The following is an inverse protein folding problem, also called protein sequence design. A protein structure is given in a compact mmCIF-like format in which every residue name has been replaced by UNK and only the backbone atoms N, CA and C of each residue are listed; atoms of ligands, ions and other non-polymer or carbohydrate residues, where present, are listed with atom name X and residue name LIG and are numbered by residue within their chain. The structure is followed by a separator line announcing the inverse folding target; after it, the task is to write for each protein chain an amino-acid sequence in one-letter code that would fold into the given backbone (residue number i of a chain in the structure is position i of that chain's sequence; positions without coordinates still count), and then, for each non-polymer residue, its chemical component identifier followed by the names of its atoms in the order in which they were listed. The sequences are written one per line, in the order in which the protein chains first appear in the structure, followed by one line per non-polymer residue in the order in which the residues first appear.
data_IF_561693373416
#
_entry.id   IF_561693373416
#
_cell.length_a   1.000
_cell.length_b   1.000
_cell.length_c   1.000
_cell.angle_alpha   90.00
_cell.angle_beta   90.00
_cell.angle_gamma   90.00
#
_symmetry.space_group_name_H-M   'P 1'
#
loop_
_entity.id
_entity.type
_entity.pdbx_description
1 polymer ?
#
# COMPACT_ATOMS: atom_id res chain seq x y z
N UNK A 1 -15.43 10.52 -17.96
CA UNK A 1 -14.83 11.42 -16.71
C UNK A 1 -13.49 11.47 -16.42
N UNK A 2 -12.47 10.64 -16.38
CA UNK A 2 -11.40 10.71 -16.16
C UNK A 2 -10.30 11.80 -17.57
N UNK A 3 -10.65 11.48 -18.41
CA UNK A 3 -10.54 12.40 -19.52
C UNK A 3 -10.15 13.44 -19.80
N UNK A 4 -11.77 13.73 -19.17
CA UNK A 4 -11.84 15.38 -19.83
C UNK A 4 -11.49 16.46 -18.61
N UNK A 5 -11.16 15.77 -16.85
CA UNK A 5 -10.35 15.95 -15.96
C UNK A 5 -8.91 16.33 -16.13
N UNK A 6 -8.26 15.17 -17.36
CA UNK A 6 -6.90 15.35 -17.20
C UNK A 6 -6.37 16.53 -18.36
N UNK A 7 -6.99 16.83 -19.45
CA UNK A 7 -6.92 18.16 -20.32
C UNK A 7 -6.57 19.44 -19.85
N UNK A 8 -7.45 19.54 -18.86
CA UNK A 8 -7.53 20.61 -18.26
C UNK A 8 -7.02 21.48 -17.19
N UNK A 9 -6.81 20.02 -16.33
CA UNK A 9 -5.85 20.01 -15.05
C UNK A 9 -3.80 20.57 -15.57
N UNK A 10 -3.74 20.00 -17.05
CA UNK A 10 -2.89 20.19 -17.56
C UNK A 10 -2.94 21.77 -18.20
N UNK A 11 -4.10 22.02 -18.19
CA UNK A 11 -3.72 23.69 -18.46
C UNK A 11 -3.77 24.69 -17.72
N UNK A 12 -4.62 23.97 -16.37
CA UNK A 12 -3.54 24.53 -14.96
C UNK A 12 -2.46 24.76 -14.52
N UNK A 13 -2.12 23.97 -14.86
CA UNK A 13 -0.75 23.48 -14.54
C UNK A 13 0.17 24.43 -15.63
N UNK A 14 -0.47 24.52 -17.12
CA UNK A 14 0.93 25.65 -17.95
C UNK A 14 0.46 27.23 -17.35
N UNK A 15 -1.18 27.47 -17.01
CA UNK A 15 -1.68 28.48 -16.02
C UNK A 15 -0.11 28.85 -15.33
N UNK A 16 0.04 27.82 -14.16
CA UNK A 16 0.40 28.33 -12.81
C UNK A 16 1.81 27.69 -13.04
N UNK A 17 2.71 27.77 -14.50
CA UNK A 17 3.86 27.44 -14.02
C UNK A 17 4.59 25.81 -14.35
N UNK A 18 3.41 25.25 -13.70
CA UNK A 18 4.06 23.68 -13.59
C UNK A 18 4.43 22.53 -14.22
N UNK A 19 5.53 22.96 -15.03
CA UNK A 19 6.13 22.32 -16.38
C UNK A 19 6.57 20.56 -16.27
N UNK A 20 6.33 20.16 -15.07
CA UNK A 20 6.28 18.63 -15.32
C UNK A 20 4.97 18.25 -13.93
N UNK A 21 4.26 17.74 -14.47
CA UNK A 21 3.43 16.65 -13.40
C UNK A 21 3.12 15.39 -13.80
N UNK A 22 3.47 14.17 -12.86
CA UNK A 22 3.06 13.37 -13.29
C UNK A 22 2.15 12.79 -12.52
N UNK A 23 0.86 11.92 -13.21
CA UNK A 23 -0.66 11.25 -12.52
C UNK A 23 -0.21 10.35 -11.66
N UNK A 24 -0.15 9.72 -10.18
CA UNK A 24 0.03 8.85 -9.57
C UNK A 24 -1.12 7.95 -9.63
N UNK A 25 -1.05 6.96 -10.83
CA UNK A 25 -2.85 6.14 -10.17
C UNK A 25 -2.16 5.12 -9.55
N UNK A 26 -2.52 5.27 -8.79
CA UNK A 26 -2.79 4.04 -7.57
C UNK A 26 -4.24 2.88 -8.40
N UNK A 27 -3.52 2.04 -8.75
CA UNK A 27 -4.17 1.09 -9.49
C UNK A 27 -4.20 0.07 -8.99
N UNK A 28 -3.72 -0.23 -7.21
CA UNK A 28 -3.15 -1.45 -6.17
C UNK A 28 -4.47 -1.74 -5.68
N UNK A 29 -5.73 -1.20 -5.43
CA UNK A 29 -6.65 -1.56 -5.29
C UNK A 29 -8.01 -1.22 -6.09
N UNK A 30 -9.14 -2.40 -5.55
CA UNK A 30 -10.17 -1.65 -6.70
C UNK A 30 -10.79 -0.17 -5.83
N UNK A 31 -10.45 0.46 -4.90
CA UNK A 31 -11.05 1.19 -4.53
C UNK A 31 -11.14 2.91 -5.16
N UNK A 32 -12.03 3.39 -5.56
CA UNK A 32 -11.97 3.71 -6.13
C UNK A 32 -11.49 5.47 -4.86
N UNK A 33 -10.34 6.18 -5.33
CA UNK A 33 -9.46 7.01 -4.45
C UNK A 33 -10.95 7.94 -4.75
N UNK A 34 -11.16 8.99 -3.97
CA UNK A 34 -12.41 10.02 -3.85
C UNK A 34 -10.92 11.91 -4.30
N UNK A 35 -9.78 11.15 -4.50
CA UNK A 35 -8.82 12.31 -5.13
C UNK A 35 -7.97 11.74 -5.70
N UNK A 36 -7.47 12.46 -6.96
CA UNK A 36 -6.17 11.71 -7.72
C UNK A 36 -5.31 12.52 -6.72
N UNK A 37 -3.85 11.42 -6.74
CA UNK A 37 -2.86 11.53 -6.37
C UNK A 37 -1.73 12.43 -7.72
N UNK A 38 -0.90 13.67 -7.33
CA UNK A 38 -0.37 13.87 -8.37
C UNK A 38 1.29 14.53 -7.48
N UNK A 39 1.99 14.01 -8.43
CA UNK A 39 3.50 14.79 -8.08
C UNK A 39 4.23 15.66 -9.14
N UNK A 40 4.68 16.89 -8.65
CA UNK A 40 5.58 17.71 -9.41
C UNK A 40 6.67 17.98 -8.79
N UNK A 41 7.27 18.95 -9.99
CA UNK A 41 9.01 19.78 -9.39
C UNK A 41 8.87 20.66 -8.46
N UNK A 42 7.40 20.87 -9.13
CA UNK A 42 7.55 22.72 -8.83
C UNK A 42 7.07 23.30 -7.29
N UNK A 43 6.79 23.73 -6.59
CA UNK A 43 6.80 24.77 -5.41
C UNK A 43 4.85 24.36 -5.12
N UNK A 44 4.67 23.45 -4.17
CA UNK A 44 3.40 23.13 -4.01
C UNK A 44 3.25 24.03 -3.02
N UNK A 45 1.72 24.78 -2.98
CA UNK A 45 2.04 25.73 -1.82
C UNK A 45 0.54 25.14 -1.25
N UNK A 46 -0.63 24.45 -2.12
CA UNK A 46 -1.49 23.64 -1.61
C UNK A 46 -1.38 22.40 -1.32
N UNK A 47 -1.30 21.43 -0.68
CA UNK A 47 -0.94 19.54 -0.91
C UNK A 47 -2.37 19.29 -1.17
N UNK A 48 -3.79 19.96 -0.73
CA UNK A 48 -4.79 19.46 -1.67
C UNK A 48 -5.76 20.82 -1.82
N UNK A 49 -5.77 20.56 -3.17
CA UNK A 49 -6.97 21.65 -4.17
C UNK A 49 -8.21 20.90 -4.57
N UNK A 50 -9.09 21.38 -4.71
CA UNK A 50 -10.36 21.36 -5.62
C UNK A 50 -10.68 21.58 -6.92
N UNK A 51 -10.32 20.97 -8.09
CA UNK A 51 -10.66 21.60 -9.65
C UNK A 51 -11.83 20.72 -10.06
N UNK A 52 -13.36 22.04 -10.18
CA UNK A 52 -13.79 21.41 -10.88
C UNK A 52 -14.83 19.95 -10.06
N UNK A 53 -14.72 20.12 -8.96
CA UNK A 53 -15.11 19.08 -7.67
C UNK A 53 -14.55 18.15 -8.02
N UNK A 54 -13.20 17.74 -8.67
CA UNK A 54 -12.50 16.29 -8.20
C UNK A 54 -11.27 16.99 -7.51
N UNK A 55 -11.04 16.38 -6.41
CA UNK A 55 -9.98 16.63 -5.57
C UNK A 55 -8.37 16.05 -6.18
N UNK A 56 -7.65 16.61 -5.80
CA UNK A 56 -6.67 16.63 -6.05
C UNK A 56 -5.77 16.65 -4.52
N UNK A 57 -4.47 15.50 -4.72
CA UNK A 57 -3.59 15.55 -3.00
C UNK A 57 -2.29 15.73 -4.29
N UNK A 58 -1.42 17.32 -3.58
CA UNK A 58 0.03 17.12 -4.38
C UNK A 58 1.13 17.37 -3.72
N UNK A 59 2.00 16.54 -4.21
CA UNK A 59 3.22 16.12 -3.47
C UNK A 59 3.77 16.83 -4.12
N UNK A 60 5.50 17.68 -3.63
CA UNK A 60 6.64 18.16 -4.58
C UNK A 60 7.64 16.44 -4.04
N UNK A 61 8.41 16.76 -5.15
CA UNK A 61 9.43 15.61 -5.94
C UNK A 61 10.35 16.25 -6.37
N UNK A 62 11.52 15.33 -6.23
CA UNK A 62 12.97 15.68 -7.18
C UNK A 62 12.36 15.53 -8.60
N UNK A 63 13.23 16.27 -9.37
CA UNK A 63 12.61 15.79 -10.88
C UNK A 63 13.40 14.78 -11.12
N UNK A 64 14.36 14.10 -11.01
CA UNK A 64 14.91 12.63 -10.95
C UNK A 64 13.63 11.71 -11.10
N UNK A 65 12.39 11.99 -10.01
CA UNK A 65 11.73 11.15 -9.68
C UNK A 65 10.22 11.00 -10.79
N UNK A 66 10.30 12.94 -11.56
CA UNK A 66 9.17 12.72 -12.73
C UNK A 66 10.04 12.16 -13.92
N UNK A 67 11.44 12.04 -14.07
CA UNK A 67 12.16 11.19 -15.03
C UNK A 67 11.91 9.85 -15.21
N UNK A 68 11.95 9.21 -14.04
CA UNK A 68 11.43 7.89 -14.06
C UNK A 68 9.68 7.66 -14.56
N UNK A 69 8.86 8.50 -14.26
CA UNK A 69 7.38 8.13 -14.61
C UNK A 69 7.88 7.78 -15.90
N UNK A 70 6.56 6.69 -16.34
CA UNK A 70 6.41 6.30 -17.96
C UNK A 70 4.96 7.08 -18.70
N UNK A 71 5.59 7.75 -19.64
CA UNK A 71 4.61 8.71 -20.39
C UNK A 71 4.16 7.49 -21.37
N UNK A 72 2.61 8.03 -21.06
CA UNK A 72 1.08 7.41 -21.26
C UNK A 72 0.19 8.65 -22.17
N UNK A 73 -0.11 8.23 -23.22
CA UNK A 73 -1.01 8.96 -24.09
C UNK A 73 -2.33 8.89 -23.44
N UNK A 74 -2.60 10.07 -23.03
CA UNK A 74 -4.72 10.35 -22.66
C UNK A 74 -4.98 11.14 -23.44
N UNK A 75 -6.12 11.25 -24.56
CA UNK A 75 -5.79 11.72 -25.90
C UNK A 75 -5.09 12.46 -26.64
N UNK A 76 -5.55 13.84 -26.68
CA UNK A 76 -4.38 14.45 -27.24
C UNK A 76 -2.86 15.12 -26.41
N UNK A 77 -3.05 14.33 -24.56
CA UNK A 77 -1.91 14.75 -24.31
C UNK A 77 -0.95 13.42 -23.68
N UNK A 78 0.40 13.85 -23.32
CA UNK A 78 1.02 13.01 -23.23
C UNK A 78 1.53 13.47 -21.83
N UNK A 79 0.96 12.41 -21.11
CA UNK A 79 1.20 12.41 -19.27
C UNK A 79 2.03 11.50 -18.67
N UNK A 80 2.82 12.04 -17.89
CA UNK A 80 3.57 10.77 -17.18
C UNK A 80 3.07 10.24 -16.06
N UNK A 81 2.64 9.10 -16.20
CA UNK A 81 2.29 7.86 -15.27
C UNK A 81 3.15 7.38 -14.25
N UNK A 82 2.93 7.20 -12.89
CA UNK A 82 3.90 6.07 -11.88
C UNK A 82 3.25 4.87 -12.34
N UNK A 83 4.40 3.93 -12.73
CA UNK A 83 3.92 1.91 -12.97
C UNK A 83 3.62 2.04 -11.06
N UNK A 84 3.48 0.84 -11.07
CA UNK A 84 3.15 -0.23 -10.29
C UNK A 84 4.13 -0.18 -9.07
N UNK A 85 5.38 -0.72 -9.40
CA UNK A 85 6.86 -0.83 -8.84
C UNK A 85 7.53 0.62 -8.84
N UNK A 86 7.28 1.90 -9.28
CA UNK A 86 7.91 3.12 -9.22
C UNK A 86 6.59 3.36 -8.13
N UNK A 87 5.51 3.78 -8.05
CA UNK A 87 4.25 4.22 -7.05
C UNK A 87 5.10 3.17 -5.46
N UNK A 88 4.91 1.73 -5.08
CA UNK A 88 5.87 1.03 -4.34
C UNK A 88 7.18 1.86 -3.90
N UNK A 89 7.95 1.90 -4.81
CA UNK A 89 9.61 2.44 -4.21
C UNK A 89 9.53 4.08 -4.00
N UNK A 90 8.99 4.57 -4.56
CA UNK A 90 9.11 6.14 -4.73
C UNK A 90 8.22 6.28 -3.35
N UNK A 91 6.95 6.52 -4.03
CA UNK A 91 5.68 7.61 -3.12
C UNK A 91 4.68 6.35 -1.78
N UNK A 92 4.83 5.15 -1.42
CA UNK A 92 5.08 4.36 -0.53
C UNK A 92 5.95 3.96 0.05
N UNK A 93 7.16 3.79 -0.35
CA UNK A 93 8.19 3.16 0.70
C UNK A 93 9.05 4.75 1.34
N UNK A 94 8.96 5.82 0.79
CA UNK A 94 9.56 7.14 1.23
C UNK A 94 8.54 8.09 2.04
N UNK A 95 7.48 8.30 1.81
CA UNK A 95 6.35 8.62 2.19
C UNK A 95 4.87 7.78 2.13
N UNK A 96 5.34 7.09 3.71
CA UNK A 96 4.09 5.98 3.74
C UNK A 96 2.80 6.42 4.21
N UNK A 97 2.76 7.87 4.49
CA UNK A 97 1.13 8.93 4.86
C UNK A 97 0.74 9.50 3.91
N UNK A 98 1.46 9.11 2.29
CA UNK A 98 0.89 8.97 1.04
C UNK A 98 0.00 8.12 0.70
N UNK A 99 -0.20 6.61 1.49
CA UNK A 99 -1.01 5.88 1.45
C UNK A 99 -1.62 5.71 2.07
N UNK A 100 -2.01 6.44 3.40
CA UNK A 100 -2.85 6.16 4.29
C UNK A 100 -1.83 5.50 5.37
N UNK A 101 -0.38 5.56 5.12
CA UNK A 101 0.50 4.81 6.36
C UNK A 101 1.34 3.50 5.76
N UNK A 102 2.33 3.35 7.40
CA UNK A 102 3.10 1.75 6.68
C UNK A 102 2.14 0.58 6.84
N UNK A 103 1.35 0.30 7.71
CA UNK A 103 0.24 -0.49 7.35
C UNK A 103 -0.73 -0.80 6.21
N UNK A 104 -1.05 0.58 5.64
CA UNK A 104 -1.84 -0.26 4.12
C UNK A 104 -0.47 -0.16 3.17
N UNK A 105 0.39 0.34 3.47
CA UNK A 105 2.11 0.07 2.45
C UNK A 105 1.80 -1.70 2.76
N UNK A 106 1.61 -2.50 3.98
CA UNK A 106 1.92 -3.65 4.19
C UNK A 106 1.70 -4.24 3.44
N UNK A 107 0.09 -3.89 3.63
CA UNK A 107 -1.35 -4.73 2.66
C UNK A 107 -0.61 -4.41 1.13
N UNK A 108 -0.39 -3.52 0.69
CA UNK A 108 -0.19 -3.53 -0.94
C UNK A 108 1.02 -4.31 -0.98
N UNK A 109 1.92 -4.68 -0.52
CA UNK A 109 3.00 -4.91 -0.76
C UNK A 109 2.49 -7.16 -0.93
N UNK A 110 1.75 -6.92 0.57
CA UNK A 110 1.44 -8.54 0.28
C UNK A 110 0.56 -9.07 -1.12
N UNK A 111 -0.12 -7.84 -1.55
CA UNK A 111 -1.23 -7.70 -2.48
C UNK A 111 -0.21 -8.10 -3.80
N UNK A 112 0.81 -7.40 -3.76
CA UNK A 112 1.69 -7.51 -4.91
C UNK A 112 2.50 -8.59 -4.97
N UNK A 113 2.76 -9.28 -3.41
CA UNK A 113 3.93 -10.34 -3.55
C UNK A 113 2.75 -11.74 -4.44
N UNK A 114 1.48 -11.70 -3.69
CA UNK A 114 0.70 -12.89 -4.08
C UNK A 114 -0.02 -12.44 -5.54
N UNK A 115 0.01 -11.48 -5.95
CA UNK A 115 -0.42 -11.54 -7.70
C UNK A 115 0.34 -11.78 -8.74
N UNK A 116 0.21 -12.45 -9.87
CA UNK A 116 1.18 -12.74 -10.80
C UNK A 116 2.34 -12.00 -11.45
N UNK A 117 1.94 -10.40 -11.16
CA UNK A 117 2.80 -9.84 -11.90
C UNK A 117 3.69 -9.01 -10.93
N UNK A 118 4.11 -10.01 -9.62
CA UNK A 118 5.59 -10.07 -9.23
C UNK A 118 6.54 -9.80 -9.40
N UNK A 119 7.22 -8.42 -9.40
CA UNK A 119 8.66 -8.62 -10.35
C UNK A 119 9.63 -7.79 -9.19
N UNK A 120 10.06 -8.58 -8.66
CA UNK A 120 11.55 -8.07 -7.40
C UNK A 120 12.80 -7.41 -8.44
N UNK A 121 12.60 -7.50 -9.15
CA UNK A 121 14.20 -6.81 -9.92
C UNK A 121 13.62 -5.58 -10.75
N UNK A 122 12.48 -5.67 -11.21
CA UNK A 122 11.47 -4.28 -11.43
C UNK A 122 11.50 -3.40 -10.08
N UNK A 123 11.12 -3.59 -9.51
CA UNK A 123 10.98 -3.17 -7.81
C UNK A 123 11.90 -2.61 -7.60
N UNK A 124 13.35 -3.42 -7.67
CA UNK A 124 14.56 -2.76 -7.07
C UNK A 124 14.98 -1.98 -8.20
N UNK A 125 14.92 -1.99 -9.68
CA UNK A 125 15.34 -0.81 -10.45
C UNK A 125 14.36 0.25 -10.06
N UNK A 126 13.63 -0.13 -9.93
CA UNK A 126 12.57 1.68 -9.62
C UNK A 126 13.34 2.18 -8.35
N UNK A 127 13.44 1.36 -7.04
CA UNK A 127 14.31 1.90 -6.17
C UNK A 127 15.71 2.48 -6.29
N UNK A 128 16.47 1.76 -7.41
CA UNK A 128 17.85 2.48 -7.09
C UNK A 128 17.31 4.03 -8.17
N UNK A 129 16.73 3.70 -9.17
CA UNK A 129 16.62 5.64 -10.09
C UNK A 129 15.87 6.61 -9.10
N UNK A 130 15.35 6.17 -8.24
CA UNK A 130 15.01 7.36 -6.95
C UNK A 130 15.08 7.27 -5.63
N UNK A 131 16.46 6.67 -5.80
CA UNK A 131 17.60 6.51 -4.79
C UNK A 131 17.17 7.27 -3.47
N UNK A 132 16.55 6.43 -2.19
CA UNK A 132 16.20 6.94 -0.64
C UNK A 132 16.71 5.89 -0.41
N UNK A 133 17.85 5.92 0.56
CA UNK A 133 18.40 4.77 1.86
C UNK A 133 17.35 4.55 2.43
N UNK A 134 16.24 5.25 2.85
CA UNK A 134 15.05 4.77 3.80
C UNK A 134 14.25 3.87 3.06
N UNK A 135 14.24 4.07 2.50
CA UNK A 135 12.85 2.71 1.28
C UNK A 135 13.68 1.52 1.40
N UNK A 136 14.79 1.08 1.52
CA UNK A 136 15.74 0.19 1.16
C UNK A 136 15.05 -0.64 2.82
N UNK A 137 15.32 0.58 3.58
CA UNK A 137 15.30 0.11 5.12
C UNK A 137 13.84 0.11 5.22
N UNK A 138 12.46 0.14 5.05
CA UNK A 138 10.92 -0.08 5.09
C UNK A 138 10.94 -1.52 4.50
N UNK A 139 11.09 -1.29 3.13
CA UNK A 139 10.89 -2.40 2.52
C UNK A 139 11.59 -3.72 2.98
N UNK A 140 12.81 -3.80 3.99
CA UNK A 140 13.24 -4.81 4.05
C UNK A 140 13.17 -5.08 5.57
N UNK A 141 12.37 -4.22 6.37
CA UNK A 141 11.46 -4.48 7.51
C UNK A 141 10.36 -5.36 6.90
N UNK A 142 9.41 -4.85 5.89
CA UNK A 142 8.14 -5.37 5.78
C UNK A 142 8.57 -6.30 5.50
N UNK A 143 9.27 -7.11 4.29
CA UNK A 143 9.19 -8.56 3.36
C UNK A 143 9.59 -9.04 4.88
N UNK A 144 10.73 -8.87 6.10
CA UNK A 144 10.84 -9.64 7.26
C UNK A 144 9.73 -10.10 8.13
N UNK A 145 8.92 -8.95 8.45
CA UNK A 145 7.73 -9.03 8.86
C UNK A 145 6.67 -9.71 8.42
N UNK A 146 6.36 -9.68 7.66
CA UNK A 146 5.35 -9.93 6.27
C UNK A 146 5.43 -11.39 5.87
N UNK A 147 6.80 -11.69 6.14
CA UNK A 147 7.22 -13.40 5.60
C UNK A 147 6.83 -12.99 4.28
N UNK A 148 7.48 -12.12 3.49
CA UNK A 148 7.06 -12.21 1.87
C UNK A 148 7.59 -13.34 1.38
N UNK A 149 8.90 -14.42 1.75
CA UNK A 149 8.96 -15.53 1.15
C UNK A 149 10.20 -14.24 0.35
N UNK A 150 11.10 -13.57 0.40
CA UNK A 150 11.71 -12.70 -0.73
C UNK A 150 12.94 -12.71 0.10
N UNK A 151 13.95 -13.52 0.22
CA UNK A 151 15.06 -13.62 0.54
C UNK A 151 15.91 -12.63 0.14
N UNK A 152 16.61 -12.62 -1.29
CA UNK A 152 16.91 -11.78 -2.03
C UNK A 152 16.77 -10.27 -2.26
N UNK A 153 15.23 -10.13 -1.64
CA UNK A 153 15.19 -8.69 -1.77
C UNK A 153 15.49 -8.31 -0.30
N UNK A 154 15.47 -9.00 0.64
CA UNK A 154 15.61 -8.76 1.97
C UNK A 154 17.47 -8.25 2.00
N UNK A 155 17.89 -8.74 1.41
CA UNK A 155 19.63 -8.89 1.25
C UNK A 155 19.99 -7.73 0.15
N UNK A 156 19.35 -7.79 -0.80
CA UNK A 156 19.53 -6.48 -1.81
C UNK A 156 18.88 -5.10 -1.07
N UNK A 157 18.10 -5.27 -0.11
CA UNK A 157 18.09 -3.81 0.83
C UNK A 157 18.69 -3.54 2.04
N UNK A 158 19.64 -4.72 2.32
CA UNK A 158 20.69 -4.47 3.82
C UNK A 158 21.64 -4.11 3.03
N UNK A 159 22.11 -4.40 1.95
CA UNK A 159 23.42 -3.92 0.99
C UNK A 159 23.15 -2.33 0.56
N UNK A 160 22.07 -2.40 0.64
CA UNK A 160 21.75 -0.47 -0.13
C UNK A 160 20.58 0.33 0.77
N UNK A 161 21.14 -0.03 1.98
CA UNK A 161 20.18 0.49 3.31
C UNK A 161 21.21 1.71 3.70
N UNK A 162 21.21 2.80 3.35
CA UNK A 162 21.70 4.11 4.27
C UNK A 162 22.03 4.00 5.67
N UNK A 163 23.33 4.83 6.20
CA UNK A 163 23.47 5.21 7.33
C UNK A 163 22.14 5.81 8.30
N UNK A 164 22.26 5.57 9.60
CA UNK A 164 21.02 5.78 10.51
C UNK A 164 20.11 5.48 11.08
N UNK A 165 19.85 5.53 11.80
CA UNK A 165 18.62 5.29 12.25
C UNK A 165 17.14 6.14 11.99
N UNK A 166 16.16 5.75 11.45
CA UNK A 166 15.25 5.93 11.14
C UNK A 166 13.52 5.57 11.51
N UNK A 167 12.17 6.34 11.84
CA UNK A 167 11.47 5.74 12.10
C UNK A 167 10.72 5.21 11.02
N UNK A 168 10.07 3.67 11.18
CA UNK A 168 9.44 3.53 10.31
C UNK A 168 7.90 3.93 9.67
N UNK A 169 7.35 4.89 10.60
CA UNK A 169 6.28 5.67 10.50
C UNK A 169 7.15 7.04 10.91
N UNK A 170 7.10 8.39 10.08
CA UNK A 170 7.66 9.89 10.59
C UNK A 170 5.85 9.80 11.21
N UNK A 171 4.98 9.61 10.65
CA UNK A 171 3.73 10.33 11.34
C UNK A 171 3.04 9.95 12.34
N UNK A 172 3.61 8.87 13.41
CA UNK A 172 3.56 8.23 14.61
C UNK A 172 4.61 8.29 16.11
N UNK A 173 4.08 9.68 16.59
CA UNK A 173 4.78 9.68 17.45
C UNK A 173 4.94 9.04 18.96
N UNK A 174 5.22 7.92 18.84
CA UNK A 174 5.24 6.52 19.66
C UNK A 174 6.62 6.45 20.05
N UNK A 175 7.13 5.95 20.77
CA UNK A 175 8.74 4.98 21.14
C UNK A 175 8.22 3.93 20.77
N UNK A 176 9.53 3.37 20.23
CA UNK A 176 9.77 1.68 19.57
C UNK A 176 10.89 1.32 19.71
N UNK A 177 11.01 0.15 18.92
CA UNK A 177 12.26 -1.01 19.31
C UNK A 177 13.16 -0.58 18.37
N UNK A 178 14.35 -0.73 18.51
CA UNK A 178 15.21 -0.21 17.05
C UNK A 178 15.81 -1.46 16.71
N UNK A 179 15.84 -1.78 15.21
CA UNK A 179 15.94 -2.98 14.54
C UNK A 179 17.21 -2.62 13.98
N UNK A 180 18.86 -3.25 14.98
CA UNK A 180 20.08 -2.57 14.64
C UNK A 180 20.39 -3.11 13.13
N UNK A 181 19.64 -4.60 12.78
CA UNK A 181 20.13 -4.85 11.33
C UNK A 181 19.64 -3.90 10.50
N UNK A 182 18.42 -3.16 10.64
CA UNK A 182 18.09 -2.51 9.60
C UNK A 182 18.54 -0.81 9.90
N UNK A 183 18.44 -0.68 10.99
CA UNK A 183 18.74 0.96 11.50
C UNK A 183 17.18 1.49 11.18
N UNK A 184 16.59 0.91 11.56
CA UNK A 184 15.03 1.62 11.62
C UNK A 184 14.42 1.38 13.30
N UNK A 185 13.65 2.74 13.90
CA UNK A 185 13.14 2.67 14.93
C UNK A 185 11.72 2.11 14.31
N UNK A 186 11.44 0.67 15.20
CA UNK A 186 9.41 0.48 14.92
C UNK A 186 8.81 1.06 15.85
N UNK A 187 7.90 1.57 15.49
CA UNK A 187 7.54 2.94 16.25
C UNK A 187 5.81 2.60 16.02
N UNK A 188 5.69 1.16 15.00
CA UNK A 188 4.03 0.70 14.57
C UNK A 188 3.70 -0.42 15.14
N UNK A 189 2.93 -0.81 15.30
CA UNK A 189 2.78 -2.25 15.12
C UNK A 189 1.97 -2.59 13.75
N UNK A 190 3.35 -3.58 13.27
CA UNK A 190 2.93 -3.94 11.75
C UNK A 190 1.66 -5.24 11.15
N UNK A 191 1.62 -5.74 13.42
CA UNK A 191 0.64 -6.90 12.61
C UNK A 191 1.42 -7.81 12.19
N UNK A 192 1.95 -8.93 13.28
CA UNK A 192 2.18 -10.32 12.65
C UNK A 192 1.29 -10.73 11.30
N UNK A 193 1.88 -11.04 10.33
CA UNK A 193 1.82 -11.63 9.05
C UNK A 193 0.89 -12.93 9.16
N UNK A 194 1.29 -13.96 10.28
CA UNK A 194 0.36 -15.00 10.78
C UNK A 194 -0.73 -14.91 11.37
N UNK A 195 -1.41 -14.11 11.61
CA UNK A 195 -2.88 -13.90 12.13
C UNK A 195 -4.50 -13.07 11.37
N UNK A 196 -3.56 -13.78 10.06
CA UNK A 196 -4.76 -13.87 8.96
C UNK A 196 -5.32 -14.81 8.82
N UNK A 197 -4.34 -15.95 8.92
CA UNK A 197 -5.24 -17.38 8.10
C UNK A 197 -6.33 -18.07 9.25
N UNK A 198 -6.60 -17.25 10.66
CA UNK A 198 -7.29 -18.14 11.31
C UNK A 198 -8.57 -17.01 11.96
N UNK A 199 -9.51 -16.60 11.25
CA UNK A 199 -10.69 -16.09 11.91
C UNK A 199 -11.66 -16.63 11.36
N UNK A 200 -12.11 -17.59 10.48
CA UNK A 200 -13.60 -18.38 9.60
C UNK A 200 -13.85 -18.89 11.21
N UNK A 201 -15.22 -17.91 11.82
CA UNK A 201 -16.04 -17.72 12.90
C UNK A 201 -16.26 -19.52 12.88
N UNK A 202 -15.85 -19.60 14.43
CA UNK A 202 -17.11 -20.52 15.09
C UNK A 202 -17.17 -19.71 16.18
N UNK A 203 -18.52 -19.27 15.58
CA UNK A 203 -19.53 -18.71 16.87
C UNK A 203 -20.76 -19.08 16.54
N UNK A 204 -21.52 -20.54 17.01
CA UNK A 204 -22.59 -20.96 17.01
C UNK A 204 -22.79 -22.31 17.99
N UNK A 205 -23.38 -22.39 18.60
CA UNK A 205 -23.82 -23.39 19.19
C UNK A 205 -23.41 -23.72 21.07
N UNK A 206 -23.74 -22.69 21.95
CA UNK A 206 -23.63 -23.53 23.25
C UNK A 206 -25.09 -22.24 24.03
N UNK A 207 -26.16 -23.35 23.69
CA UNK A 207 -27.85 -23.12 24.23
C UNK A 207 -28.12 -24.77 24.62
N UNK A 208 -27.55 -24.94 25.88
CA UNK A 208 -28.29 -26.14 26.41
C UNK A 208 -29.81 -25.62 26.87
N UNK A 209 -30.38 -26.39 26.53
CA UNK A 209 -31.86 -26.18 27.45
C UNK A 209 -31.73 -27.95 27.64
N UNK A 210 -31.81 -28.47 28.70
CA UNK A 210 -31.62 -30.00 28.96
C UNK A 210 -33.10 -30.89 28.78
N UNK A 211 -33.50 -31.81 28.35
CA UNK A 211 -34.25 -32.26 27.90
C UNK A 211 -35.05 -32.48 28.81
N UNK A 212 -36.73 -32.60 28.54
CA UNK A 212 -37.93 -32.71 29.40
C UNK A 212 -38.19 -33.82 28.85
N UNK A 213 -38.33 -35.29 30.32
CA UNK A 213 -38.97 -36.13 29.97
C UNK A 213 -40.15 -36.29 29.66
N UNK A 214 -40.64 -36.84 28.28
CA UNK A 214 -41.71 -37.43 27.93
C UNK A 214 -41.62 -38.92 27.61
N UNK A 215 -42.21 -39.32 28.57
CA UNK A 215 -42.73 -40.90 28.48
C UNK A 215 -43.56 -41.53 27.41
N UNK A 216 -43.06 -42.39 26.69
CA UNK A 216 -44.03 -42.81 25.22
C UNK A 216 -43.35 -44.32 25.32
N UNK A 217 -43.85 -45.15 26.27
CA UNK A 217 -43.64 -46.95 26.05
C UNK A 217 -44.63 -47.20 24.31
N UNK A 218 -44.20 -47.98 23.81
CA UNK A 218 -45.10 -48.72 23.17
C UNK A 218 -44.38 -49.18 21.75
N UNK A 219 -44.16 -50.09 21.20
CA UNK A 219 -45.05 -51.56 20.44
C UNK A 219 -44.63 -52.55 20.82
N UNK A 220 -45.89 -53.20 20.84
CA UNK A 220 -45.53 -55.14 21.08
C UNK A 220 -47.05 -55.29 20.30
N UNK A 221 -46.63 -55.75 18.86
CA UNK A 221 -47.68 -56.60 18.18
C UNK A 221 -46.95 -57.80 17.80
N UNK A 222 -47.77 -58.57 18.48
CA UNK A 222 -47.39 -60.22 17.95
C UNK A 222 -48.05 -60.91 18.81
N UNK A 223 -49.59 -61.73 18.79
CA UNK A 223 -49.78 -62.93 18.11
C UNK A 223 -49.88 -64.35 19.25
N UNK A 224 -50.64 -65.34 20.11
CA UNK A 224 -50.85 -66.40 20.13
C UNK A 224 -52.54 -66.18 20.04
N UNK A 225 -52.72 -67.13 19.56
CA UNK A 225 -54.11 -67.99 19.83
C UNK A 225 -55.65 -67.13 20.55
#
# INVERSE_FOLDING_TARGET
MIHRLSTRWNDEIRRHGFASAVWTIFRLSEQIFRSTFVVTAATVRSSRTTVQAAEYRLAKVAKTRLDASTMVWRGSEHVGVSDRELTIADDALTAPAWLGGVRHLADVLRSYREGDEWNQSALLRRMAQVNRGVAYKRLGLLTETHALDAPDLVRACLEQRSTGIVAVDASVRRKGHISKRLGLRVNVDLGDGRRSRSRTSSTALASGRGPSSIDSAGPASSEVA
#
